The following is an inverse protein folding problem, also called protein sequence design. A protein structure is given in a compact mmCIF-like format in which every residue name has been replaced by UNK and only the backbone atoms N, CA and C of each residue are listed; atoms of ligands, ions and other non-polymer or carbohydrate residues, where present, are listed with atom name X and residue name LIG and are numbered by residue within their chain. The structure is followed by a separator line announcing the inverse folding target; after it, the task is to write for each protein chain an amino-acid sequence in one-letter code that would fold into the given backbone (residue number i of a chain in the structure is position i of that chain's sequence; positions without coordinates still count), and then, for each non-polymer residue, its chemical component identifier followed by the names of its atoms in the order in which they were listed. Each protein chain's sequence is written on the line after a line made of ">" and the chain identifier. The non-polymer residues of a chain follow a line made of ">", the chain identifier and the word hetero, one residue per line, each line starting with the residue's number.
data_IF_813153432422
#
_entry.id   IF_813153432422
#
_cell.length_a   1.000
_cell.length_b   1.000
_cell.length_c   1.000
_cell.angle_alpha   90.00
_cell.angle_beta   90.00
_cell.angle_gamma   90.00
#
_symmetry.space_group_name_H-M   'P 1'
#
loop_
_entity.id
_entity.type
_entity.pdbx_description
1 polymer ?
#
# COMPACT_ATOMS: atom_id res chain seq x y z
N UNK A 1 -14.09 13.39 -6.17
CA UNK A 1 -12.77 12.34 -6.41
C UNK A 1 -12.32 11.97 -8.38
N UNK A 2 -11.59 12.00 -9.18
CA UNK A 2 -11.38 11.61 -10.74
C UNK A 2 -11.32 10.40 -10.26
N UNK A 3 -12.23 9.41 -11.75
CA UNK A 3 -12.23 8.24 -12.10
C UNK A 3 -10.44 7.70 -12.17
N UNK A 4 -10.09 6.85 -12.77
CA UNK A 4 -8.49 6.42 -13.02
C UNK A 4 -8.69 6.36 -13.89
N UNK A 5 -7.62 6.98 -14.94
CA UNK A 5 -7.77 6.88 -16.97
C UNK A 5 -6.32 6.84 -16.93
N UNK A 6 -5.75 5.21 -16.56
CA UNK A 6 -4.63 4.41 -17.05
C UNK A 6 -4.42 4.78 -18.63
N UNK A 7 -3.06 4.95 -18.80
CA UNK A 7 -2.37 4.78 -20.34
C UNK A 7 -2.60 3.78 -21.08
N UNK A 8 -2.51 3.65 -22.28
CA UNK A 8 -3.03 2.23 -22.87
C UNK A 8 -1.69 1.80 -22.94
N UNK A 9 -0.83 1.53 -22.52
CA UNK A 9 0.60 0.85 -21.62
C UNK A 9 0.93 0.38 -19.97
N UNK A 10 -0.27 0.71 -19.76
CA UNK A 10 -0.25 0.42 -17.86
C UNK A 10 -1.51 -0.14 -17.87
N UNK A 11 -0.23 -1.44 -17.40
CA UNK A 11 -1.18 -3.01 -17.59
C UNK A 11 -1.09 -2.56 -15.28
N UNK A 12 -2.39 -1.94 -15.18
CA UNK A 12 -2.69 -2.31 -13.84
C UNK A 12 -3.56 -3.44 -13.18
N UNK A 13 -3.38 -4.11 -12.15
CA UNK A 13 -3.90 -5.48 -11.64
C UNK A 13 -3.78 -4.98 -9.81
N UNK A 14 -5.41 -5.24 -9.83
CA UNK A 14 -5.78 -4.94 -8.48
C UNK A 14 -5.74 -5.88 -7.29
N UNK A 15 -4.50 -6.10 -6.54
CA UNK A 15 -4.65 -7.18 -5.52
C UNK A 15 -5.11 -6.91 -3.91
N UNK A 16 -6.27 -8.22 -3.97
CA UNK A 16 -6.24 -8.17 -2.49
C UNK A 16 -5.18 -8.93 -1.44
N UNK A 17 -5.04 -8.43 -0.21
CA UNK A 17 -4.28 -9.40 0.15
C UNK A 17 -4.17 -8.94 1.99
N UNK A 18 -3.58 -9.97 2.45
CA UNK A 18 -3.51 -9.35 3.89
C UNK A 18 -2.37 -8.31 4.61
N UNK A 19 -3.55 -7.46 5.59
CA UNK A 19 -2.42 -6.12 5.47
C UNK A 19 -0.99 -6.84 6.19
N UNK A 20 -1.16 -7.77 7.03
CA UNK A 20 0.06 -7.91 7.80
C UNK A 20 1.29 -8.49 6.63
N UNK A 21 0.58 -9.27 5.53
CA UNK A 21 1.89 -9.42 4.50
C UNK A 21 2.16 -8.59 3.57
N UNK A 22 1.29 -7.16 3.40
CA UNK A 22 1.64 -5.86 2.55
C UNK A 22 2.64 -5.50 3.61
N UNK A 23 2.28 -5.18 5.05
CA UNK A 23 3.63 -4.60 5.79
C UNK A 23 4.94 -5.55 6.14
N UNK A 24 4.60 -6.82 5.90
CA UNK A 24 6.01 -7.41 5.81
C UNK A 24 6.73 -7.02 4.61
N UNK A 25 6.05 -7.24 3.28
CA UNK A 25 7.14 -6.86 2.29
C UNK A 25 7.07 -5.64 2.38
N UNK A 26 7.05 -4.31 3.11
CA UNK A 26 7.79 -3.06 3.43
C UNK A 26 8.66 -3.20 4.07
N UNK A 27 8.46 -4.09 5.28
CA UNK A 27 10.09 -4.56 6.14
C UNK A 27 10.67 -5.17 5.13
N UNK A 28 10.85 -6.25 4.51
CA UNK A 28 11.56 -7.24 3.93
C UNK A 28 11.95 -6.13 2.47
N UNK A 29 11.68 -4.73 2.34
CA UNK A 29 12.09 -4.39 0.75
C UNK A 29 11.88 -4.38 -0.19
N UNK A 30 10.79 -5.63 -0.55
CA UNK A 30 9.65 -5.74 -1.36
C UNK A 30 9.12 -4.38 -2.15
N UNK A 31 8.55 -3.85 -1.07
CA UNK A 31 7.65 -2.90 -1.49
C UNK A 31 8.91 -1.71 -1.21
N UNK A 32 9.09 -0.98 -2.21
CA UNK A 32 10.56 0.72 -2.14
C UNK A 32 9.97 2.09 -2.28
N UNK A 33 8.68 1.99 -2.65
CA UNK A 33 8.07 3.19 -3.59
C UNK A 33 7.74 3.91 -1.90
N UNK A 34 8.22 5.29 -1.87
CA UNK A 34 8.35 6.10 -0.41
C UNK A 34 7.18 6.58 -0.14
N UNK A 35 6.45 6.73 -1.03
CA UNK A 35 4.53 6.87 -0.43
C UNK A 35 3.99 5.40 -0.31
N UNK A 36 3.96 4.83 -0.96
CA UNK A 36 3.64 3.38 -0.57
C UNK A 36 3.81 2.75 0.64
N UNK A 37 5.43 2.93 1.44
CA UNK A 37 6.12 2.51 2.47
C UNK A 37 5.83 3.55 3.27
N UNK A 38 5.49 4.97 3.35
CA UNK A 38 4.80 5.75 4.42
C UNK A 38 3.36 5.43 4.64
N UNK A 39 2.75 5.56 3.92
CA UNK A 39 0.99 5.04 4.13
C UNK A 39 1.10 3.48 4.51
N UNK A 40 1.69 2.27 4.48
CA UNK A 40 1.53 0.91 4.98
C UNK A 40 2.37 1.31 6.77
N UNK A 41 3.27 2.14 6.71
CA UNK A 41 3.38 2.05 7.56
C UNK A 41 2.45 3.01 9.21
N UNK A 42 2.06 4.65 8.53
CA UNK A 42 1.58 5.24 8.78
C UNK A 42 0.28 4.51 9.55
N UNK A 43 -0.56 3.31 8.17
CA UNK A 43 -1.69 2.34 8.91
C UNK A 43 -1.56 1.27 10.22
N UNK A 44 -0.41 0.93 9.89
CA UNK A 44 0.17 -0.04 10.98
C UNK A 44 0.39 0.99 12.57
N UNK A 45 0.56 1.71 12.49
CA UNK A 45 0.85 2.83 13.56
C UNK A 45 -0.56 3.04 14.11
N UNK A 46 -1.56 3.66 13.25
CA UNK A 46 -2.95 3.89 13.73
C UNK A 46 -3.93 2.76 14.23
N UNK A 47 -3.93 1.61 13.33
CA UNK A 47 -4.07 -0.41 14.11
C UNK A 47 -3.42 0.11 15.32
N UNK A 48 -2.37 0.04 15.75
CA UNK A 48 -1.83 0.18 17.10
C UNK A 48 -2.40 1.04 17.72
N UNK A 49 -2.45 2.19 17.57
CA UNK A 49 -3.09 3.00 18.30
C UNK A 49 -4.69 3.40 18.39
N UNK A 50 -5.21 2.45 17.70
CA UNK A 50 -6.88 2.33 17.55
C UNK A 50 -7.44 3.39 17.49
N UNK A 51 -6.89 3.92 16.01
CA UNK A 51 -7.04 5.58 15.70
C UNK A 51 -8.13 4.93 13.93
N UNK A 52 -8.34 3.87 13.95
CA UNK A 52 -8.53 3.68 12.35
C UNK A 52 -10.35 2.59 12.63
#
# INVERSE_FOLDING_TARGET
>A
QGTATPEETEQLVVKKLPFQEVYQMVLDGNITDSMSVAAILKAKLMMLNQEL
#
